data_IF_672310402162
#
_entry.id   IF_672310402162
#
_cell.length_a   1.000
_cell.length_b   1.000
_cell.length_c   1.000
_cell.angle_alpha   90.00
_cell.angle_beta   90.00
_cell.angle_gamma   90.00
#
_symmetry.space_group_name_H-M   'P 1'
#
loop_
_entity.id
_entity.type
_entity.pdbx_description
1 polymer ?
#
# COMPACT_ATOMS: atom_id res chain seq x y z
N UNK A 1 20.06 -11.82 2.11
CA UNK A 1 19.93 -12.62 0.39
C UNK A 1 18.50 -12.52 0.43
N UNK A 2 17.57 -10.83 0.50
CA UNK A 2 16.43 -10.79 0.95
C UNK A 2 15.43 -10.40 0.19
N UNK A 3 15.04 -11.58 -0.56
CA UNK A 3 14.03 -11.68 -1.73
C UNK A 3 12.59 -11.10 -1.76
N UNK A 4 11.98 -10.49 -0.83
CA UNK A 4 11.08 -10.12 -0.64
C UNK A 4 10.57 -8.66 -1.21
N UNK A 5 11.38 -8.18 -2.14
CA UNK A 5 10.62 -7.04 -2.17
C UNK A 5 9.46 -6.72 -3.65
N UNK A 6 9.32 -7.91 -3.92
CA UNK A 6 8.36 -8.15 -5.06
C UNK A 6 7.25 -8.66 -4.70
N UNK A 7 6.86 -8.89 -3.13
CA UNK A 7 5.63 -9.38 -2.88
C UNK A 7 3.99 -8.41 -3.33
N UNK A 8 3.45 -8.97 -3.57
CA UNK A 8 1.61 -8.25 -4.06
C UNK A 8 0.95 -8.62 -2.82
N UNK A 9 0.55 -7.73 -2.23
CA UNK A 9 -0.58 -7.38 -0.66
C UNK A 9 -2.16 -6.98 -1.27
N UNK A 10 -3.26 -7.95 -1.05
CA UNK A 10 -4.45 -6.99 -1.61
C UNK A 10 -4.47 -5.83 -0.52
N UNK A 11 -5.69 -5.43 -0.62
CA UNK A 11 -6.39 -4.14 0.31
C UNK A 11 -6.63 -5.11 1.99
N UNK A 12 -6.71 -6.50 1.51
CA UNK A 12 -7.25 -7.32 3.51
C UNK A 12 -5.94 -7.17 3.69
N UNK A 13 -5.12 -6.90 3.17
CA UNK A 13 -3.43 -7.49 4.35
C UNK A 13 -2.97 -5.74 4.16
N UNK A 14 -3.34 -5.11 3.44
CA UNK A 14 -2.97 -3.74 3.32
C UNK A 14 -3.70 -2.64 4.77
N UNK A 15 -4.85 -2.92 4.46
CA UNK A 15 -5.53 -2.16 5.74
C UNK A 15 -5.16 -2.04 7.02
N UNK A 16 -4.66 -3.12 7.98
CA UNK A 16 -4.31 -2.78 9.07
C UNK A 16 -2.78 -2.26 9.14
N UNK A 17 -1.98 -2.39 7.89
CA UNK A 17 -0.50 -1.82 7.56
C UNK A 17 -0.77 -0.17 7.37
N UNK A 18 -2.05 0.13 6.61
CA UNK A 18 -1.98 2.02 6.83
C UNK A 18 -2.64 2.62 8.02
N UNK A 19 -3.02 1.66 9.66
CA UNK A 19 -3.63 2.44 10.12
C UNK A 19 -5.18 2.56 10.11
N UNK A 20 -5.75 3.38 10.38
CA UNK A 20 -7.41 3.83 10.48
C UNK A 20 -7.95 4.36 9.43
N UNK A 21 -6.81 4.00 8.07
CA UNK A 21 -7.73 4.62 6.77
C UNK A 21 -8.57 4.06 6.08
N UNK A 22 -9.60 4.89 5.93
CA UNK A 22 -10.84 3.19 4.98
C UNK A 22 -9.88 3.26 3.49
N UNK A 23 -11.11 2.90 2.99
CA UNK A 23 -10.57 2.31 1.68
C UNK A 23 -11.02 3.62 0.49
N UNK A 24 -11.67 4.17 1.25
CA UNK A 24 -12.42 5.31 0.05
C UNK A 24 -11.18 6.02 0.06
N UNK A 25 -10.84 6.46 0.98
CA UNK A 25 -9.69 7.65 1.60
C UNK A 25 -8.44 7.26 0.79
N UNK A 26 -7.97 5.86 0.78
CA UNK A 26 -6.26 5.56 0.25
C UNK A 26 -6.58 5.43 -1.27
N UNK A 27 -8.10 5.15 -1.83
CA UNK A 27 -7.96 5.13 -3.45
C UNK A 27 -7.95 7.22 -3.60
N UNK A 28 -8.63 8.18 -2.47
CA UNK A 28 -8.61 9.26 -2.61
C UNK A 28 -6.53 10.06 -3.11
N UNK A 29 -6.23 9.01 -1.88
CA UNK A 29 -4.81 9.33 -1.59
C UNK A 29 -3.72 8.80 -3.00
N UNK A 30 -4.34 7.21 -3.49
CA UNK A 30 -4.13 7.04 -4.84
C UNK A 30 -4.11 8.02 -5.86
N UNK A 31 -5.09 8.33 -6.12
CA UNK A 31 -5.76 9.33 -6.94
C UNK A 31 -5.22 10.60 -7.03
N UNK A 32 -4.94 11.35 -5.80
CA UNK A 32 -3.71 12.36 -5.81
C UNK A 32 -2.15 11.85 -5.79
N UNK A 33 -2.05 10.91 -5.82
CA UNK A 33 -0.60 10.60 -6.37
C UNK A 33 0.78 10.53 -4.96
N UNK A 34 -0.28 10.29 -3.94
CA UNK A 34 0.14 10.68 -2.53
C UNK A 34 0.27 9.31 -2.11
N UNK A 35 -0.05 8.28 -2.37
CA UNK A 35 -0.32 6.61 -1.96
C UNK A 35 0.69 5.75 -3.11
N UNK A 36 0.89 4.55 -3.40
CA UNK A 36 1.22 3.85 -4.31
C UNK A 36 0.23 3.47 -4.62
N UNK A 37 0.50 3.25 -6.42
CA UNK A 37 0.06 2.74 -7.30
C UNK A 37 -0.49 1.73 -7.16
N UNK A 38 -1.99 1.06 -7.50
CA UNK A 38 -2.65 -0.21 -7.76
C UNK A 38 -2.34 -0.91 -8.99
N UNK A 39 -1.45 -2.28 -8.47
CA UNK A 39 -0.98 -3.25 -10.02
C UNK A 39 -1.87 -3.94 -10.23
N UNK A 40 -2.84 -4.09 -11.57
CA UNK A 40 -3.62 -4.83 -11.47
C UNK A 40 -3.46 -5.98 -12.14
N UNK A 41 -3.97 -7.27 -11.32
CA UNK A 41 -3.63 -8.00 -11.10
C UNK A 41 -5.22 -9.20 -11.92
N UNK A 42 -6.01 -8.59 -12.05
CA UNK A 42 -7.43 -10.16 -12.74
C UNK A 42 -8.03 -8.30 -12.95
N UNK A 43 -8.99 -8.50 -13.58
CA UNK A 43 -10.52 -7.50 -13.84
C UNK A 43 -11.25 -7.85 -12.52
N UNK A 44 -11.05 -6.60 -12.16
CA UNK A 44 -11.62 -6.31 -10.46
C UNK A 44 -10.51 -6.68 -9.40
N UNK A 45 -9.89 -6.99 -9.81
CA UNK A 45 -8.51 -7.43 -8.40
C UNK A 45 -7.48 -6.30 -8.75
N UNK A 46 -6.53 -5.58 -7.38
CA UNK A 46 -6.00 -5.14 -7.62
C UNK A 46 -4.49 -4.99 -6.27
N UNK A 47 -3.85 -4.93 -6.52
CA UNK A 47 -3.04 -5.00 -5.25
C UNK A 47 -1.60 -4.23 -5.36
N UNK A 48 -0.89 -4.24 -4.65
CA UNK A 48 0.25 -3.08 -3.96
C UNK A 48 1.29 -3.82 -3.84
N UNK A 49 2.60 -3.54 -4.31
CA UNK A 49 4.17 -3.71 -3.84
C UNK A 49 3.91 -3.56 -2.49
N UNK A 50 4.46 -4.83 -1.42
CA UNK A 50 4.94 -4.58 0.14
C UNK A 50 5.90 -3.38 0.18
N UNK A 51 6.77 -3.77 -1.03
CA UNK A 51 8.38 -2.48 -0.74
C UNK A 51 7.18 -0.65 -0.61
N UNK A 52 6.93 -0.61 -2.10
CA UNK A 52 6.14 0.77 -1.97
C UNK A 52 5.45 0.85 -1.00
N UNK A 53 4.48 0.09 -0.09
CA UNK A 53 3.59 0.49 0.71
C UNK A 53 4.52 0.55 2.12
N UNK A 54 5.56 -0.03 2.31
CA UNK A 54 6.93 0.21 3.38
C UNK A 54 7.63 1.36 3.30
N UNK A 55 8.04 1.88 2.22
CA UNK A 55 8.44 2.98 1.82
C UNK A 55 7.50 3.93 1.93
N UNK A 56 6.37 3.86 1.55
CA UNK A 56 5.44 4.97 2.01
C UNK A 56 4.57 5.02 3.15
N UNK A 57 4.62 4.30 4.17
CA UNK A 57 4.61 4.08 5.93
C UNK A 57 5.85 5.05 6.51
N UNK A 58 6.83 4.43 5.55
CA UNK A 58 8.02 5.03 6.05
C UNK A 58 8.47 6.97 5.69
N UNK A 59 8.02 6.76 4.99
CA UNK A 59 7.94 8.58 4.37
C UNK A 59 6.77 9.27 5.37
N UNK A 60 6.04 8.90 5.73
CA UNK A 60 4.97 9.47 6.25
C UNK A 60 4.81 9.59 7.81
N UNK A 61 6.00 9.18 8.67
CA UNK A 61 6.12 8.97 9.40
C UNK A 61 5.87 8.02 10.75
N UNK A 62 6.53 7.19 10.07
CA UNK A 62 5.96 5.26 10.88
C UNK A 62 7.60 4.96 11.22
N UNK A 63 8.08 5.72 11.84
CA UNK A 63 9.36 5.47 12.81
C UNK A 63 8.59 5.73 14.04
N UNK A 64 8.32 4.88 15.18
CA UNK A 64 7.86 4.79 16.44
C UNK A 64 8.59 6.21 16.74
N UNK A 65 7.41 6.89 17.43
CA UNK A 65 7.22 7.79 19.01
C UNK A 65 6.93 7.07 20.04
#
# INVERSE_FOLDING_TARGET
MNYTNNTLISWKTLRPMVGNLGRTTWWRLVRAGEAPAPIRISPGRVAWRLADILDWIASRGGAEA
#
